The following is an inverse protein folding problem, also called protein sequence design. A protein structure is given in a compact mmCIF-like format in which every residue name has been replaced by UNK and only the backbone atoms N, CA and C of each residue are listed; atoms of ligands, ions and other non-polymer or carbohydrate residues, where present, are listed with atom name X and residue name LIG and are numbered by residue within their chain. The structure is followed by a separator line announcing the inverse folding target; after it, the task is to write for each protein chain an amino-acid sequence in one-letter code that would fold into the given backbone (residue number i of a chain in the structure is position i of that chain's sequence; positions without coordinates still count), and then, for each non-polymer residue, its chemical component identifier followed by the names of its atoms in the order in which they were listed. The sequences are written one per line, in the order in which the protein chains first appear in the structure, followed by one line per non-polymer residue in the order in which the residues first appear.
data_IF_294443136366
#
_entry.id   IF_294443136366
#
_cell.length_a   1.000
_cell.length_b   1.000
_cell.length_c   1.000
_cell.angle_alpha   90.00
_cell.angle_beta   90.00
_cell.angle_gamma   90.00
#
_symmetry.space_group_name_H-M   'P 1'
#
loop_
_entity.id
_entity.type
_entity.pdbx_description
1 polymer ?
#
# COMPACT_ATOMS: atom_id res chain seq x y z
N UNK A 1 -33.99 11.38 23.68
CA UNK A 1 -34.32 12.75 23.02
C UNK A 1 -35.13 13.82 24.27
N UNK A 2 -36.74 12.76 24.59
CA UNK A 2 -37.49 13.72 25.45
C UNK A 2 -37.13 14.36 26.37
N UNK A 3 -36.39 13.33 26.87
CA UNK A 3 -36.05 13.78 28.56
C UNK A 3 -34.62 14.49 28.45
N UNK A 4 -33.55 14.51 27.07
CA UNK A 4 -32.84 15.66 27.58
C UNK A 4 -33.15 17.70 26.75
N UNK A 5 -34.60 17.43 26.30
CA UNK A 5 -35.21 18.16 26.26
C UNK A 5 -36.04 19.01 27.61
N UNK A 6 -36.65 17.78 28.13
CA UNK A 6 -37.24 18.47 29.60
C UNK A 6 -36.02 18.88 30.56
N UNK A 7 -35.04 18.62 30.43
CA UNK A 7 -34.07 18.57 31.15
C UNK A 7 -33.24 20.23 30.60
N UNK A 8 -33.61 20.46 29.62
CA UNK A 8 -32.80 21.93 28.86
C UNK A 8 -31.25 21.39 28.10
N UNK A 9 -31.56 19.92 27.86
CA UNK A 9 -29.93 20.31 27.68
C UNK A 9 -29.21 20.68 26.47
N UNK A 10 -30.22 20.70 25.15
CA UNK A 10 -30.18 20.91 24.22
C UNK A 10 -29.72 22.76 24.59
N UNK A 11 -29.94 23.36 25.52
CA UNK A 11 -30.07 24.84 25.23
C UNK A 11 -28.55 24.98 26.03
N UNK A 12 -27.68 24.41 26.48
CA UNK A 12 -26.61 24.03 27.16
C UNK A 12 -25.74 24.15 25.85
N UNK A 13 -24.82 25.49 26.08
CA UNK A 13 -23.74 26.37 25.46
C UNK A 13 -22.64 25.43 24.42
N UNK A 14 -22.46 23.70 25.51
CA UNK A 14 -21.67 23.32 24.55
C UNK A 14 -22.35 22.31 23.51
N UNK A 15 -24.11 22.03 24.25
CA UNK A 15 -24.60 21.09 23.34
C UNK A 15 -25.05 21.58 21.93
N UNK A 16 -25.29 23.13 21.99
CA UNK A 16 -25.77 23.82 21.07
C UNK A 16 -24.26 23.98 19.94
N UNK A 17 -23.46 24.26 20.41
CA UNK A 17 -22.25 24.26 20.24
C UNK A 17 -22.19 22.65 19.02
N UNK A 18 -21.97 21.63 19.57
CA UNK A 18 -22.28 20.14 19.07
C UNK A 18 -22.56 19.79 17.99
N UNK A 19 -24.42 20.87 17.93
CA UNK A 19 -25.39 20.78 17.42
C UNK A 19 -25.36 21.27 16.21
N UNK A 20 -24.70 22.84 16.10
CA UNK A 20 -24.51 23.57 15.07
C UNK A 20 -23.60 22.78 14.27
N UNK A 21 -22.09 22.08 14.88
CA UNK A 21 -21.19 21.53 13.89
C UNK A 21 -21.48 20.23 13.44
N UNK A 22 -22.03 19.51 13.89
CA UNK A 22 -22.68 18.20 13.14
C UNK A 22 -23.71 18.64 12.12
N UNK A 23 -24.63 20.10 12.22
CA UNK A 23 -25.23 20.27 11.11
C UNK A 23 -24.37 20.74 10.17
N UNK A 24 -23.46 21.91 10.20
CA UNK A 24 -22.56 22.21 9.50
C UNK A 24 -21.96 21.09 8.43
N UNK A 25 -21.45 19.84 9.07
CA UNK A 25 -20.81 18.85 8.54
C UNK A 25 -21.91 18.07 7.94
N UNK A 26 -23.11 18.04 7.90
CA UNK A 26 -24.19 17.20 7.21
C UNK A 26 -24.15 17.87 5.91
N UNK A 27 -24.57 19.83 6.64
CA UNK A 27 -24.99 20.12 5.21
C UNK A 27 -23.59 20.12 3.94
N UNK A 28 -22.55 20.39 4.64
CA UNK A 28 -21.13 20.05 3.68
C UNK A 28 -20.88 18.62 2.88
N UNK A 29 -21.72 17.88 3.96
CA UNK A 29 -21.44 16.48 2.94
C UNK A 29 -22.71 16.25 1.61
N UNK A 30 -23.80 17.14 2.01
CA UNK A 30 -24.88 17.12 1.19
C UNK A 30 -24.79 17.86 -0.11
N UNK A 31 -23.34 19.34 0.05
CA UNK A 31 -23.32 19.93 -1.15
C UNK A 31 -22.32 19.21 -1.85
N UNK A 32 -21.19 18.18 -1.41
CA UNK A 32 -20.13 17.27 -1.53
C UNK A 32 -20.87 16.30 -2.71
N UNK A 33 -22.23 15.73 -2.02
CA UNK A 33 -22.92 14.87 -2.75
C UNK A 33 -23.20 15.37 -3.87
N UNK A 34 -23.88 16.32 -3.59
CA UNK A 34 -25.10 16.75 -4.81
C UNK A 34 -24.17 17.78 -5.87
N UNK A 35 -23.06 18.52 -5.70
CA UNK A 35 -22.07 19.42 -6.36
C UNK A 35 -21.10 18.34 -6.93
N UNK A 36 -20.69 17.31 -6.52
CA UNK A 36 -19.71 16.29 -6.77
C UNK A 36 -20.23 15.31 -6.90
N UNK A 37 -20.18 14.19 -6.20
CA UNK A 37 -20.38 13.00 -6.29
C UNK A 37 -21.44 12.54 -7.37
N UNK A 38 -22.51 13.06 -7.25
CA UNK A 38 -23.72 13.30 -8.30
C UNK A 38 -23.61 13.39 -9.33
N UNK A 39 -22.72 14.21 -9.68
CA UNK A 39 -22.26 14.69 -11.04
C UNK A 39 -21.03 14.20 -11.74
N UNK A 40 -20.36 12.76 -10.94
CA UNK A 40 -19.40 11.93 -11.60
C UNK A 40 -20.05 11.01 -12.18
N UNK A 41 -19.62 10.95 -13.76
CA UNK A 41 -19.83 9.83 -14.53
C UNK A 41 -18.83 9.00 -14.47
N UNK A 42 -19.25 7.57 -14.71
CA UNK A 42 -18.02 6.38 -15.13
C UNK A 42 -18.36 5.81 -16.54
N UNK A 43 -17.87 6.98 -17.62
CA UNK A 43 -17.95 5.76 -18.86
C UNK A 43 -17.22 4.50 -19.14
N UNK A 44 -17.55 3.78 -19.74
CA UNK A 44 -16.98 2.29 -20.27
C UNK A 44 -15.64 3.04 -20.60
N UNK A 45 -15.95 3.88 -21.60
CA UNK A 45 -14.13 4.83 -22.01
C UNK A 45 -13.15 5.20 -21.36
N UNK A 46 -13.55 5.76 -20.02
CA UNK A 46 -12.85 6.49 -18.80
C UNK A 46 -12.47 5.25 -18.03
N UNK A 47 -13.42 4.58 -17.94
CA UNK A 47 -12.73 3.47 -17.05
C UNK A 47 -12.00 2.70 -17.41
N UNK A 48 -11.63 2.31 -18.79
CA UNK A 48 -10.74 1.86 -19.57
C UNK A 48 -9.31 2.24 -19.95
N UNK A 49 -9.43 4.06 -20.17
CA UNK A 49 -8.19 4.70 -20.03
C UNK A 49 -7.43 5.17 -18.79
N UNK A 50 -8.49 5.02 -17.90
CA UNK A 50 -8.19 5.13 -16.03
C UNK A 50 -7.00 3.99 -15.49
N UNK A 51 -8.07 2.28 -16.06
CA UNK A 51 -7.05 1.31 -15.73
C UNK A 51 -6.12 1.33 -16.90
N UNK A 52 -5.89 1.08 -17.81
CA UNK A 52 -4.70 1.41 -19.02
C UNK A 52 -3.58 2.54 -18.52
N UNK A 53 -3.51 3.59 -18.16
CA UNK A 53 -2.92 5.06 -17.17
C UNK A 53 -2.39 4.35 -15.97
N UNK A 54 -3.09 3.70 -15.03
CA UNK A 54 -3.18 2.88 -13.47
C UNK A 54 -2.22 1.54 -13.65
N UNK A 55 -2.45 0.92 -14.93
CA UNK A 55 -2.17 -0.63 -14.94
C UNK A 55 -1.45 -0.94 -13.40
N UNK A 56 -0.27 -0.67 -13.09
CA UNK A 56 0.45 -1.35 -11.95
C UNK A 56 -0.31 -1.17 -10.48
N UNK A 57 -1.34 -0.63 -10.47
CA UNK A 57 -2.16 -0.77 -9.27
C UNK A 57 -2.79 -1.78 -9.65
N UNK A 58 -3.31 -2.49 -10.13
CA UNK A 58 -3.83 -3.36 -10.62
C UNK A 58 -3.11 -5.22 -11.21
N UNK A 59 -1.81 -5.02 -10.07
CA UNK A 59 -1.30 -6.02 -9.98
C UNK A 59 -1.31 -7.07 -8.83
N UNK A 60 -1.13 -8.40 -9.27
CA UNK A 60 -1.06 -9.21 -7.89
C UNK A 60 0.66 -9.37 -8.00
N UNK A 61 1.36 -8.86 -7.21
CA UNK A 61 2.84 -8.81 -6.70
C UNK A 61 3.09 -10.35 -6.62
N UNK A 62 4.45 -10.45 -7.10
CA UNK A 62 5.35 -11.85 -6.77
C UNK A 62 5.39 -12.01 -5.55
N UNK A 63 5.05 -13.07 -5.18
CA UNK A 63 5.16 -13.75 -3.81
C UNK A 63 5.60 -15.02 -4.35
N UNK A 64 6.09 -15.87 -3.10
CA UNK A 64 6.95 -17.01 -2.66
C UNK A 64 6.90 -17.70 -1.17
N UNK A 65 6.42 -18.95 -1.05
CA UNK A 65 6.91 -19.29 -0.35
C UNK A 65 8.02 -20.20 0.10
N UNK A 66 9.05 -20.06 0.93
CA UNK A 66 10.36 -20.96 1.08
C UNK A 66 10.63 -21.09 2.17
N UNK A 67 12.00 -21.89 2.80
CA UNK A 67 12.27 -22.70 3.72
C UNK A 67 14.01 -21.62 3.56
N UNK A 68 14.37 -21.59 4.78
CA UNK A 68 15.83 -20.79 4.87
C UNK A 68 16.46 -21.81 6.45
N UNK A 69 17.75 -21.60 6.01
CA UNK A 69 18.67 -22.35 7.28
C UNK A 69 20.09 -21.17 7.15
N UNK A 70 19.94 -20.76 8.43
CA UNK A 70 20.63 -19.78 9.12
C UNK A 70 21.60 -19.70 9.50
N UNK A 71 22.95 -19.56 9.22
CA UNK A 71 24.51 -20.08 9.29
C UNK A 71 25.35 -18.93 9.89
N UNK A 72 26.61 -18.91 10.70
CA UNK A 72 26.88 -17.77 11.47
C UNK A 72 28.31 -17.59 10.15
N UNK A 73 28.45 -18.13 9.43
CA UNK A 73 29.86 -18.28 8.45
C UNK A 73 29.25 -18.28 7.19
N UNK A 74 29.86 -17.51 5.62
CA UNK A 74 29.59 -18.03 4.35
C UNK A 74 30.44 -19.28 3.90
N UNK A 75 31.39 -19.86 4.67
CA UNK A 75 32.30 -21.18 4.47
C UNK A 75 31.10 -22.18 5.10
N UNK A 76 31.05 -22.37 6.11
CA UNK A 76 29.69 -23.27 6.28
C UNK A 76 28.68 -23.33 5.47
N UNK A 77 27.81 -21.90 5.27
CA UNK A 77 26.30 -21.64 4.22
C UNK A 77 26.86 -22.28 3.04
N UNK A 78 27.95 -22.02 2.63
CA UNK A 78 28.48 -23.01 0.98
C UNK A 78 28.46 -24.70 1.07
N UNK A 79 29.12 -25.10 2.13
CA UNK A 79 28.86 -26.76 2.09
C UNK A 79 28.07 -27.19 2.14
N UNK A 80 27.19 -26.83 2.78
CA UNK A 80 26.17 -27.31 3.55
C UNK A 80 24.98 -27.11 2.25
N UNK A 81 25.15 -25.92 1.53
CA UNK A 81 24.45 -25.26 0.10
C UNK A 81 24.63 -26.53 -1.07
N UNK A 82 26.69 -27.01 -0.90
CA UNK A 82 26.91 -27.85 -2.26
C UNK A 82 26.42 -29.43 -1.53
N UNK A 83 25.96 -29.80 -0.37
CA UNK A 83 25.86 -30.76 -0.20
C UNK A 83 24.23 -31.36 -0.46
N UNK A 84 23.48 -29.82 0.21
CA UNK A 84 22.07 -30.02 0.03
C UNK A 84 21.39 -29.86 -2.06
N UNK A 85 22.18 -29.69 -2.89
CA UNK A 85 22.71 -29.41 -4.09
C UNK A 85 22.44 -30.72 -4.68
N UNK A 86 23.70 -31.38 -4.22
CA UNK A 86 24.26 -32.93 -4.15
C UNK A 86 22.92 -33.89 -3.84
N UNK A 87 21.71 -33.60 -3.48
CA UNK A 87 20.76 -34.40 -2.66
C UNK A 87 21.29 -35.38 -1.54
N UNK A 88 22.64 -35.17 -0.94
CA UNK A 88 23.03 -35.86 -0.01
C UNK A 88 21.76 -35.51 0.87
N UNK A 89 21.52 -34.46 1.39
CA UNK A 89 20.99 -34.24 3.01
C UNK A 89 19.75 -33.90 2.46
N UNK A 90 18.36 -33.74 3.03
CA UNK A 90 16.97 -33.32 2.93
C UNK A 90 17.57 -32.17 3.85
N UNK A 91 16.10 -30.87 3.06
CA UNK A 91 16.30 -29.64 3.49
C UNK A 91 15.80 -29.52 4.91
N UNK A 92 14.71 -29.87 5.05
CA UNK A 92 13.92 -29.86 6.34
C UNK A 92 15.47 -30.31 7.73
N UNK A 93 15.70 -31.73 7.32
CA UNK A 93 16.72 -32.35 8.67
C UNK A 93 18.14 -31.40 8.27
N UNK A 94 18.55 -30.77 7.40
CA UNK A 94 19.80 -29.83 7.53
C UNK A 94 19.39 -28.96 7.74
N UNK A 95 17.83 -27.88 8.01
CA UNK A 95 17.43 -26.52 8.68
C UNK A 95 17.33 -27.40 10.31
N UNK A 96 16.80 -28.56 11.08
CA UNK A 96 17.12 -29.15 12.00
C UNK A 96 18.12 -29.04 12.63
N UNK A 97 19.14 -29.11 11.78
CA UNK A 97 20.40 -29.99 12.36
C UNK A 97 21.55 -29.09 12.83
N UNK A 98 21.38 -27.49 11.87
CA UNK A 98 22.57 -26.47 11.47
C UNK A 98 21.86 -25.32 11.21
N UNK A 99 20.74 -25.04 11.17
CA UNK A 99 20.03 -23.61 11.32
C UNK A 99 20.15 -23.04 12.56
N UNK A 100 20.75 -22.14 12.91
CA UNK A 100 20.49 -20.91 14.41
C UNK A 100 19.70 -20.17 13.93
N UNK A 101 18.25 -20.63 13.49
CA UNK A 101 17.30 -19.81 13.51
C UNK A 101 16.29 -20.60 14.42
N UNK A 102 16.04 -20.26 15.90
CA UNK A 102 15.37 -20.84 16.45
C UNK A 102 13.65 -20.92 16.11
N UNK A 103 13.08 -19.92 15.09
CA UNK A 103 11.69 -19.96 14.70
C UNK A 103 11.25 -21.08 13.73
N UNK A 104 12.35 -21.52 13.19
CA UNK A 104 11.95 -21.74 11.74
C UNK A 104 12.65 -23.49 11.60
N UNK A 105 13.60 -23.83 12.74
CA UNK A 105 14.73 -24.83 12.40
C UNK A 105 13.68 -26.00 12.53
N UNK A 106 12.64 -26.36 13.76
CA UNK A 106 12.07 -27.28 13.77
C UNK A 106 10.49 -27.43 12.79
N UNK A 107 10.31 -26.42 12.35
CA UNK A 107 9.51 -26.77 11.02
C UNK A 107 10.24 -27.22 9.42
N UNK A 108 11.54 -27.53 9.77
CA UNK A 108 12.36 -27.84 8.19
C UNK A 108 12.68 -26.51 7.71
N UNK A 109 12.54 -25.17 8.04
CA UNK A 109 13.34 -23.77 8.12
C UNK A 109 11.92 -22.84 7.65
N UNK A 110 10.68 -23.46 7.21
CA UNK A 110 9.86 -22.92 6.69
C UNK A 110 9.41 -21.39 7.10
N UNK A 111 9.78 -20.49 6.28
CA UNK A 111 9.28 -19.42 6.85
C UNK A 111 7.97 -19.03 6.49
N UNK A 112 7.44 -18.43 8.18
CA UNK A 112 5.86 -17.87 8.03
C UNK A 112 5.22 -17.02 7.22
N UNK A 113 4.32 -17.46 5.76
CA UNK A 113 3.92 -16.75 4.97
C UNK A 113 4.42 -16.89 3.50
N UNK A 114 3.80 -15.75 2.69
CA UNK A 114 4.43 -15.46 1.56
C UNK A 114 5.87 -14.10 1.93
N UNK A 115 6.57 -14.57 1.07
CA UNK A 115 7.83 -13.88 0.88
C UNK A 115 7.47 -12.43 -0.37
N UNK A 116 7.33 -11.12 -0.21
CA UNK A 116 7.19 -9.95 -1.72
C UNK A 116 8.57 -9.29 -1.04
N UNK A 117 8.82 -8.41 -2.51
CA UNK A 117 10.10 -7.88 -2.72
C UNK A 117 10.53 -6.87 -1.87
N UNK A 118 9.21 -6.13 -1.07
CA UNK A 118 9.67 -5.16 -0.24
C UNK A 118 9.11 -5.39 1.38
N UNK A 119 9.38 -6.69 1.22
CA UNK A 119 9.05 -6.69 3.03
C UNK A 119 10.50 -7.03 3.68
N UNK A 120 10.15 -7.60 5.41
CA UNK A 120 11.39 -7.56 5.59
C UNK A 120 12.17 -8.20 4.96
N UNK A 121 13.59 -7.90 5.24
CA UNK A 121 14.62 -9.44 4.51
C UNK A 121 14.57 -9.40 3.13
N UNK A 122 14.60 -7.85 2.19
CA UNK A 122 14.66 -7.71 0.76
C UNK A 122 15.92 -8.46 -0.09
N UNK A 123 16.77 -8.42 0.49
CA UNK A 123 17.90 -9.75 0.44
C UNK A 123 17.68 -10.94 0.01
N UNK A 124 16.66 -11.69 1.07
CA UNK A 124 16.83 -12.75 0.45
C UNK A 124 15.18 -12.84 -0.22
N UNK A 125 13.99 -11.64 -0.38
CA UNK A 125 13.08 -11.78 -1.34
C UNK A 125 14.03 -11.76 -2.98
N UNK A 126 14.47 -10.89 -2.69
CA UNK A 126 15.25 -10.84 -4.19
C UNK A 126 15.84 -12.22 -4.67
N UNK A 127 16.69 -12.78 -3.87
CA UNK A 127 17.09 -14.08 -4.27
C UNK A 127 16.25 -15.61 -4.16
N UNK A 128 14.97 -15.12 -3.62
CA UNK A 128 13.97 -16.63 -3.74
C UNK A 128 12.85 -16.06 -4.93
N UNK A 129 12.87 -14.88 -4.95
CA UNK A 129 12.21 -14.41 -6.14
C UNK A 129 12.77 -14.82 -7.64
N UNK A 130 13.93 -14.63 -7.54
CA UNK A 130 14.71 -14.70 -8.70
C UNK A 130 14.82 -16.54 -9.02
N UNK A 131 14.87 -17.39 -8.18
CA UNK A 131 14.80 -18.62 -8.03
C UNK A 131 13.47 -19.57 -8.59
N UNK A 132 13.48 -20.23 -9.04
CA UNK A 132 12.59 -21.19 -9.38
C UNK A 132 12.41 -21.98 -8.64
N UNK A 133 10.62 -22.54 -8.26
CA UNK A 133 9.93 -23.36 -7.84
C UNK A 133 10.51 -24.54 -7.31
N UNK A 134 10.33 -24.83 -6.50
CA UNK A 134 11.58 -26.42 -6.07
C UNK A 134 12.93 -26.15 -5.87
N UNK A 135 13.41 -25.22 -6.41
CA UNK A 135 14.90 -25.20 -6.35
C UNK A 135 15.40 -24.55 -5.21
N UNK A 136 16.67 -24.80 -5.20
CA UNK A 136 17.43 -23.92 -3.76
C UNK A 136 18.37 -22.76 -4.89
N UNK A 137 17.76 -21.79 -3.72
CA UNK A 137 19.05 -20.25 -3.97
C UNK A 137 20.16 -21.01 -4.75
N UNK A 138 20.84 -20.23 -5.80
CA UNK A 138 22.50 -20.31 -6.36
C UNK A 138 23.60 -20.40 -5.14
N UNK A 139 23.17 -19.26 -4.46
CA UNK A 139 24.25 -18.80 -3.26
C UNK A 139 23.55 -18.35 -1.84
N UNK A 140 24.69 -18.51 -1.12
CA UNK A 140 24.09 -17.92 0.18
C UNK A 140 23.72 -16.39 0.52
N UNK A 141 22.70 -16.43 0.97
CA UNK A 141 22.22 -14.78 1.08
C UNK A 141 22.99 -14.06 2.35
N UNK A 142 23.50 -12.70 2.11
CA UNK A 142 24.23 -12.30 3.37
C UNK A 142 23.05 -11.70 4.25
N UNK A 143 22.56 -11.44 4.99
CA UNK A 143 21.59 -10.94 6.14
C UNK A 143 22.44 -10.26 7.12
N UNK A 144 22.05 -9.23 7.86
CA UNK A 144 22.41 -8.66 9.20
C UNK A 144 22.29 -10.03 10.39
N UNK A 145 21.56 -10.99 10.15
CA UNK A 145 21.35 -12.00 10.71
C UNK A 145 22.98 -12.92 10.68
N UNK A 146 23.83 -13.04 9.40
CA UNK A 146 24.35 -14.03 8.92
C UNK A 146 24.18 -14.18 7.67
N UNK A 147 24.37 -16.03 7.23
CA UNK A 147 24.06 -16.30 5.95
C UNK A 147 22.77 -17.05 5.95
N UNK A 148 22.10 -16.66 4.72
CA UNK A 148 21.36 -17.70 4.93
C UNK A 148 20.80 -18.71 3.59
N UNK A 149 21.11 -19.92 3.27
CA UNK A 149 20.53 -20.45 2.40
C UNK A 149 19.04 -20.83 2.60
N UNK A 150 18.69 -20.34 1.33
CA UNK A 150 16.94 -20.84 0.72
C UNK A 150 16.53 -21.39 -0.32
N UNK A 151 15.16 -22.20 -0.13
CA UNK A 151 14.71 -23.33 -1.09
C UNK A 151 13.40 -22.33 -1.20
N UNK A 152 13.19 -22.53 -2.64
CA UNK A 152 11.57 -22.00 -3.27
C UNK A 152 10.59 -23.22 -2.96
N UNK A 153 9.90 -23.29 -2.23
CA UNK A 153 8.61 -24.01 -2.10
C UNK A 153 7.55 -24.01 -2.60
N UNK A 154 7.29 -22.71 -2.77
CA UNK A 154 5.89 -22.85 -4.18
C UNK A 154 6.23 -21.03 -4.64
N UNK A 155 5.98 -20.77 -5.83
CA UNK A 155 6.21 -19.55 -6.20
C UNK A 155 4.39 -19.05 -6.84
N UNK A 156 4.40 -17.80 -6.76
CA UNK A 156 2.84 -17.11 -7.57
C UNK A 156 4.49 -15.94 -8.11
N UNK A 157 4.37 -15.88 -9.11
CA UNK A 157 4.63 -14.84 -10.34
C UNK A 157 3.98 -13.57 -10.42
N UNK A 158 4.48 -12.14 -10.48
CA UNK A 158 3.39 -11.17 -10.75
C UNK A 158 2.58 -11.64 -11.61
N UNK A 159 1.29 -11.01 -11.75
CA UNK A 159 0.19 -11.34 -12.52
C UNK A 159 -0.53 -9.82 -13.00
N UNK A 160 -0.79 -9.29 -13.55
CA UNK A 160 -1.54 -7.88 -14.58
C UNK A 160 -2.74 -8.96 -14.83
N UNK A 161 -3.68 -8.13 -13.61
CA UNK A 161 -5.03 -8.39 -13.80
C UNK A 161 -5.77 -7.97 -14.91
N UNK A 162 -6.13 -8.46 -15.46
CA UNK A 162 -7.37 -7.95 -16.73
C UNK A 162 -8.26 -6.83 -16.32
N UNK A 163 -8.74 -5.91 -17.23
CA UNK A 163 -9.49 -4.91 -16.31
C UNK A 163 -10.83 -5.70 -16.42
N UNK A 164 -11.43 -6.91 -16.49
CA UNK A 164 -12.54 -7.64 -16.22
C UNK A 164 -12.92 -8.05 -15.08
N UNK A 165 -11.26 -8.36 -14.37
CA UNK A 165 -11.16 -8.97 -13.36
C UNK A 165 -11.28 -7.79 -12.32
N UNK A 166 -10.68 -6.89 -12.58
CA UNK A 166 -10.97 -5.50 -11.58
C UNK A 166 -11.47 -4.20 -11.84
N UNK A 167 -12.77 -4.37 -12.75
CA UNK A 167 -13.67 -3.45 -13.49
C UNK A 167 -14.11 -2.56 -11.97
N UNK A 168 -14.95 -3.62 -10.96
CA UNK A 168 -15.54 -2.72 -10.06
C UNK A 168 -14.30 -1.88 -9.26
N UNK A 169 -13.27 -2.47 -8.90
CA UNK A 169 -12.30 -1.83 -8.14
C UNK A 169 -11.37 -0.28 -9.24
N UNK A 170 -11.62 -0.89 -10.61
CA UNK A 170 -10.87 0.08 -11.47
C UNK A 170 -12.47 1.45 -11.07
N UNK A 171 -13.60 1.23 -11.40
CA UNK A 171 -14.70 2.33 -10.87
C UNK A 171 -14.72 2.80 -9.96
N UNK A 172 -14.08 2.09 -8.87
CA UNK A 172 -14.16 2.81 -7.19
C UNK A 172 -13.17 3.85 -6.83
N UNK A 173 -11.89 3.40 -7.52
CA UNK A 173 -10.89 4.06 -7.73
C UNK A 173 -11.16 5.25 -8.99
N UNK A 174 -11.66 5.79 -9.62
CA UNK A 174 -11.49 6.70 -10.82
C UNK A 174 -12.65 7.69 -10.35
N UNK A 175 -13.86 6.71 -9.51
CA UNK A 175 -15.04 7.88 -8.67
C UNK A 175 -14.25 8.58 -7.29
N UNK A 176 -13.24 8.26 -6.99
CA UNK A 176 -12.52 8.81 -5.70
C UNK A 176 -11.63 9.45 -5.87
N UNK A 177 -11.05 9.06 -6.95
CA UNK A 177 -10.13 10.41 -7.44
C UNK A 177 -10.32 11.47 -8.09
N UNK A 178 -11.45 11.07 -8.91
CA UNK A 178 -12.54 12.47 -9.94
C UNK A 178 -13.16 13.39 -8.63
N UNK A 179 -13.70 12.58 -7.38
CA UNK A 179 -14.28 12.94 -6.00
C UNK A 179 -13.39 14.18 -5.68
N UNK A 180 -12.01 13.78 -5.34
CA UNK A 180 -10.98 14.40 -4.69
C UNK A 180 -11.04 15.42 -5.65
N UNK A 181 -10.52 15.58 -6.57
CA UNK A 181 -10.32 16.84 -7.73
C UNK A 181 -11.84 17.16 -8.18
N UNK A 182 -12.62 17.24 -8.14
CA UNK A 182 -13.46 17.97 -8.18
C UNK A 182 -14.04 18.64 -7.01
N UNK A 183 -13.67 17.95 -5.60
CA UNK A 183 -13.66 18.75 -4.55
C UNK A 183 -12.83 19.89 -4.58
N UNK A 184 -11.70 19.99 -4.61
CA UNK A 184 -10.60 20.57 -4.94
C UNK A 184 -10.98 21.90 -5.60
N UNK A 185 -11.20 21.71 -6.76
CA UNK A 185 -11.81 22.65 -7.69
C UNK A 185 -12.84 23.60 -6.79
N UNK A 186 -14.23 22.62 -6.30
CA UNK A 186 -15.01 23.40 -5.76
C UNK A 186 -14.93 24.41 -4.53
N UNK A 187 -14.20 23.57 -3.71
CA UNK A 187 -13.24 24.64 -3.07
C UNK A 187 -12.30 25.79 -3.06
N UNK A 188 -12.21 25.96 -3.91
CA UNK A 188 -10.97 26.75 -4.95
C UNK A 188 -11.72 27.80 -5.38
N UNK A 189 -12.94 27.62 -5.79
CA UNK A 189 -14.11 28.58 -6.31
C UNK A 189 -14.89 28.84 -5.40
N UNK A 190 -15.18 28.56 -4.19
CA UNK A 190 -15.77 29.00 -3.03
C UNK A 190 -15.04 29.76 -2.46
N UNK A 191 -13.64 29.40 -2.27
CA UNK A 191 -12.78 30.38 -1.75
C UNK A 191 -12.68 31.92 -2.50
N UNK A 192 -12.59 31.74 -3.94
CA UNK A 192 -12.63 32.99 -4.86
C UNK A 192 -13.78 33.80 -4.48
N UNK A 193 -15.22 33.21 -4.43
CA UNK A 193 -16.44 34.03 -4.07
C UNK A 193 -16.28 34.58 -3.24
N UNK A 194 -15.79 33.92 -1.71
CA UNK A 194 -16.29 34.40 -0.57
C UNK A 194 -15.02 35.39 0.07
N UNK A 195 -14.33 35.78 -0.49
CA UNK A 195 -13.58 36.72 -0.41
C UNK A 195 -12.00 36.28 0.97
N UNK A 196 -11.94 35.44 1.19
CA UNK A 196 -10.96 34.78 1.78
C UNK A 196 -10.01 35.10 2.21
N UNK A 197 -9.55 35.78 3.51
CA UNK A 197 -8.56 36.50 3.70
C UNK A 197 -7.47 35.23 4.23
N UNK A 198 -6.50 34.26 3.73
CA UNK A 198 -5.61 33.88 4.54
C UNK A 198 -4.74 34.86 4.81
N UNK A 199 -4.30 34.47 6.56
CA UNK A 199 -3.79 35.75 7.09
C UNK A 199 -2.14 34.45 7.34
N UNK A 200 -1.39 34.16 6.40
CA UNK A 200 -0.09 33.30 6.16
C UNK A 200 0.59 33.58 7.43
N UNK A 201 0.81 34.25 8.20
CA UNK A 201 1.72 34.94 9.50
C UNK A 201 1.17 34.06 10.52
N UNK A 202 0.01 32.50 10.29
CA UNK A 202 0.23 32.05 11.25
C UNK A 202 -0.19 30.38 10.86
N UNK A 203 0.45 30.46 9.40
CA UNK A 203 1.04 28.93 9.32
C UNK A 203 2.59 28.99 8.94
N UNK A 204 3.53 28.57 9.85
CA UNK A 204 4.82 28.47 9.94
C UNK A 204 5.53 28.23 8.42
N UNK A 205 6.31 29.17 8.34
CA UNK A 205 7.61 29.46 6.77
C UNK A 205 7.42 28.90 5.90
N UNK A 206 6.91 27.28 5.53
CA UNK A 206 6.79 26.33 4.52
C UNK A 206 5.86 26.23 3.42
N UNK A 207 4.73 26.90 3.44
CA UNK A 207 3.79 27.13 2.59
C UNK A 207 4.06 27.76 1.32
N UNK A 208 5.55 28.57 0.85
CA UNK A 208 5.39 29.75 0.31
C UNK A 208 6.28 28.99 -1.10
N UNK A 209 6.01 27.88 -1.89
CA UNK A 209 5.90 27.69 -3.24
C UNK A 209 4.77 27.70 -3.96
N UNK A 210 4.70 28.81 -5.36
CA UNK A 210 3.64 29.33 -6.06
C UNK A 210 4.14 28.07 -7.16
N UNK A 211 3.06 27.53 -8.35
CA UNK A 211 3.49 27.37 -9.78
C UNK A 211 3.28 28.75 -10.47
N UNK A 212 4.10 28.91 -10.58
CA UNK A 212 4.52 29.98 -11.59
C UNK A 212 3.68 29.95 -13.10
N UNK A 213 2.82 31.00 -13.17
CA UNK A 213 1.73 30.98 -14.04
C UNK A 213 2.89 31.85 -15.46
N UNK A 214 2.67 31.21 -16.54
CA UNK A 214 3.60 31.42 -18.04
C UNK A 214 2.60 32.93 -18.86
N UNK A 215 3.20 34.06 -18.79
CA UNK A 215 2.41 35.03 -19.25
C UNK A 215 2.66 35.13 -21.04
N UNK A 216 1.84 34.75 -21.53
CA UNK A 216 1.55 35.05 -22.90
C UNK A 216 1.30 36.79 -23.20
N UNK A 217 2.48 36.97 -23.46
CA UNK A 217 2.29 38.46 -24.11
C UNK A 217 2.09 38.93 -25.65
N UNK A 218 1.31 39.32 -26.21
CA UNK A 218 1.08 39.81 -27.46
C UNK A 218 0.72 41.25 -27.15
N UNK A 219 1.46 42.00 -27.91
CA UNK A 219 1.16 43.77 -28.44
C UNK A 219 0.17 42.93 -29.48
#
# INVERSE_FOLDING_TARGET
YQKARKLRLDEKPQVREQIADLSKQVLAQEVLKAEVADKITAAPSDLMLYYEANKDRYKDRARARAAHILLDSEDKAAKLLDELKGGKLDFAEAAKQHSLDADTKDKGGELRGWIVKDGPGAELADAVLATDEGKLCGKPVKTDKGFHIAKVLQKHPEVQKRYDEVKQQVESDYRMEKQQLATQDLLLKLQQVSNVQIFEEHFGAEAAQKPEKAKSGKP
#
